data_IF_613204411582
#
_entry.id   IF_613204411582
#
_cell.length_a   1.000
_cell.length_b   1.000
_cell.length_c   1.000
_cell.angle_alpha   90.00
_cell.angle_beta   90.00
_cell.angle_gamma   90.00
#
_symmetry.space_group_name_H-M   'P 1'
#
loop_
_entity.id
_entity.type
_entity.pdbx_description
1 polymer ?
#
# COMPACT_ATOMS: atom_id res chain seq x y z
N UNK A 1 -8.54 -2.56 13.07
CA UNK A 1 -8.93 -0.97 13.60
C UNK A 1 -9.74 -1.59 14.97
N UNK A 2 -11.43 -1.42 14.50
CA UNK A 2 -11.97 -0.96 15.72
C UNK A 2 -11.36 -2.08 16.79
N UNK A 3 -11.12 -3.54 16.42
CA UNK A 3 -10.85 -4.17 17.59
C UNK A 3 -9.50 -3.79 18.56
N UNK A 4 -8.78 -3.09 17.96
CA UNK A 4 -7.87 -2.40 18.76
C UNK A 4 -7.73 -1.04 19.05
N UNK A 5 -8.83 -0.17 19.26
CA UNK A 5 -9.78 0.29 19.37
C UNK A 5 -10.02 -0.11 21.21
N UNK A 6 -11.15 -0.89 20.71
CA UNK A 6 -11.51 -1.30 21.87
C UNK A 6 -10.81 -1.93 22.89
N UNK A 7 -9.82 -2.62 22.88
CA UNK A 7 -8.26 -3.45 23.34
C UNK A 7 -8.02 -1.87 23.89
N UNK A 8 -7.77 -1.37 23.41
CA UNK A 8 -6.96 -0.07 24.28
C UNK A 8 -8.14 0.60 25.04
N UNK A 9 -9.03 0.89 25.24
CA UNK A 9 -10.16 1.35 26.10
C UNK A 9 -10.25 0.42 27.31
N UNK A 10 -10.40 -1.10 26.88
CA UNK A 10 -10.41 -1.84 28.31
C UNK A 10 -8.79 -1.76 28.85
N UNK A 11 -8.19 -1.64 28.50
CA UNK A 11 -6.28 -1.21 28.96
C UNK A 11 -6.49 -0.48 29.48
N UNK A 12 -6.99 1.11 29.28
CA UNK A 12 -6.86 2.01 30.25
C UNK A 12 -8.03 1.71 31.25
N UNK A 13 -9.17 1.02 31.25
CA UNK A 13 -10.66 1.00 32.62
C UNK A 13 -9.65 0.03 33.24
N UNK A 14 -8.55 -0.94 32.92
CA UNK A 14 -8.06 -1.94 34.18
C UNK A 14 -6.63 -1.59 34.77
N UNK A 15 -6.55 0.55 34.16
CA UNK A 15 -5.19 0.94 34.52
C UNK A 15 -3.77 0.29 34.41
N UNK A 16 -3.71 -0.38 32.96
CA UNK A 16 -2.76 -0.59 32.29
C UNK A 16 -2.05 -0.20 31.48
N UNK A 17 -2.90 0.51 30.50
CA UNK A 17 -2.50 1.50 29.30
C UNK A 17 -0.74 2.58 29.75
N UNK A 18 -1.46 2.93 31.49
CA UNK A 18 -0.28 4.38 31.62
C UNK A 18 0.95 3.05 32.05
N UNK A 19 1.43 1.37 31.69
CA UNK A 19 2.15 0.88 31.37
C UNK A 19 2.92 0.41 30.70
N UNK A 20 2.08 1.06 29.37
CA UNK A 20 2.65 0.83 28.05
C UNK A 20 3.84 1.76 27.12
N UNK A 21 4.68 1.37 27.24
CA UNK A 21 5.90 2.40 26.43
C UNK A 21 6.00 2.32 24.69
N UNK A 22 5.63 0.86 24.33
CA UNK A 22 5.71 0.77 22.78
C UNK A 22 4.22 0.48 22.22
N UNK A 23 3.60 1.29 21.49
CA UNK A 23 2.35 0.84 20.58
C UNK A 23 2.76 0.28 18.64
N UNK A 24 2.77 -1.00 18.75
CA UNK A 24 3.25 -1.63 17.79
C UNK A 24 2.10 -2.36 16.39
N UNK A 25 2.14 -1.99 15.30
CA UNK A 25 0.67 -2.39 14.49
C UNK A 25 1.31 -2.83 13.25
N UNK A 26 0.85 -3.78 12.66
CA UNK A 26 0.37 -4.39 11.58
C UNK A 26 -0.92 -3.45 10.91
N UNK A 27 -1.01 -3.65 9.56
CA UNK A 27 -2.33 -3.87 8.76
C UNK A 27 -3.57 -3.04 9.16
N UNK A 28 -4.39 -3.22 9.74
CA UNK A 28 -5.49 -2.69 10.21
C UNK A 28 -5.68 -2.05 11.42
N UNK A 29 -4.66 -2.78 12.36
CA UNK A 29 -4.23 -1.88 13.44
C UNK A 29 -3.65 -0.42 13.45
N UNK A 30 -2.58 -0.25 12.28
CA UNK A 30 -1.87 0.71 12.15
C UNK A 30 -3.19 2.08 11.28
N UNK A 31 -4.76 1.79 11.27
CA UNK A 31 -5.37 2.77 11.18
C UNK A 31 -5.75 3.21 11.79
N UNK A 32 -5.79 2.41 13.40
CA UNK A 32 -6.37 3.11 14.92
C UNK A 32 -5.35 4.18 15.23
N UNK A 33 -3.99 3.04 15.33
CA UNK A 33 -2.85 4.22 15.40
C UNK A 33 -2.66 5.33 15.34
N UNK A 34 -3.08 5.38 13.29
CA UNK A 34 -2.92 6.58 13.44
C UNK A 34 -4.07 7.87 13.67
N UNK A 35 -5.61 7.13 13.61
CA UNK A 35 -6.43 8.28 14.47
C UNK A 35 -6.77 8.34 15.77
N UNK A 36 -5.48 7.76 16.64
CA UNK A 36 -5.05 7.98 17.87
C UNK A 36 -4.43 9.10 18.06
N UNK A 37 -3.25 8.70 17.34
CA UNK A 37 -1.94 9.83 16.97
C UNK A 37 -2.21 11.05 16.61
N UNK A 38 -3.31 11.47 16.08
CA UNK A 38 -3.73 12.69 15.35
C UNK A 38 -3.95 13.98 16.85
N UNK A 39 -4.22 13.20 17.69
CA UNK A 39 -4.44 13.64 19.15
C UNK A 39 -3.29 13.67 20.22
N UNK A 40 -2.43 14.82 20.79
CA UNK A 40 -1.46 14.80 21.46
C UNK A 40 -2.07 13.98 22.89
N UNK A 41 -1.47 13.18 23.37
CA UNK A 41 -1.73 12.77 24.99
C UNK A 41 -2.91 12.19 24.77
N UNK A 42 -3.03 11.51 23.27
CA UNK A 42 -4.28 10.74 23.47
C UNK A 42 -4.97 9.59 24.49
N UNK A 43 -4.05 8.86 25.14
CA UNK A 43 -4.01 7.97 26.03
C UNK A 43 -5.02 8.75 27.36
N UNK A 44 -4.48 9.34 27.63
CA UNK A 44 -5.38 10.68 28.64
C UNK A 44 -6.74 11.30 28.78
N UNK A 45 -7.13 10.65 27.30
CA UNK A 45 -8.41 11.29 27.11
C UNK A 45 -8.97 10.22 26.31
N UNK A 46 -8.74 8.71 26.15
CA UNK A 46 -9.30 7.88 25.20
C UNK A 46 -10.57 7.72 24.78
N UNK A 47 -11.66 7.88 25.75
CA UNK A 47 -12.99 8.10 25.99
C UNK A 47 -13.59 8.74 24.91
N UNK A 48 -13.05 10.06 24.81
CA UNK A 48 -13.11 11.28 24.15
C UNK A 48 -12.50 10.91 22.72
N UNK A 49 -11.57 10.48 22.47
CA UNK A 49 -11.00 10.46 20.97
C UNK A 49 -11.42 9.12 20.60
N UNK A 50 -12.12 7.88 21.32
CA UNK A 50 -12.73 7.08 20.62
C UNK A 50 -14.38 7.69 20.53
N UNK A 51 -14.74 8.26 20.80
CA UNK A 51 -16.26 8.93 20.94
C UNK A 51 -15.80 9.69 19.09
N UNK A 52 -15.08 10.33 19.18
CA UNK A 52 -14.39 11.48 17.70
C UNK A 52 -14.63 9.91 16.43
N UNK A 53 -13.66 9.35 16.44
CA UNK A 53 -13.07 8.00 15.67
C UNK A 53 -14.21 7.14 15.21
N UNK A 54 -15.60 7.21 16.32
CA UNK A 54 -16.70 6.47 15.86
C UNK A 54 -17.63 7.42 15.19
N UNK A 55 -17.66 8.47 15.91
CA UNK A 55 -18.12 9.63 15.59
C UNK A 55 -18.19 9.60 13.57
N UNK A 56 -16.57 9.65 13.56
CA UNK A 56 -15.87 10.09 11.82
C UNK A 56 -16.64 8.66 11.00
N UNK A 57 -16.25 7.41 11.70
CA UNK A 57 -16.05 6.19 11.09
C UNK A 57 -18.00 6.11 10.74
N UNK A 58 -18.93 6.71 11.48
CA UNK A 58 -20.13 6.66 11.56
C UNK A 58 -20.77 7.89 10.55
N UNK A 59 -19.57 8.57 10.07
CA UNK A 59 -20.48 9.53 9.25
C UNK A 59 -20.40 9.34 7.87
N UNK A 60 -20.34 10.77 7.01
CA UNK A 60 -20.61 10.26 5.30
C UNK A 60 -18.65 10.07 5.15
N UNK A 61 -18.67 8.97 4.49
CA UNK A 61 -17.71 8.97 3.86
C UNK A 61 -16.27 10.58 2.59
N UNK A 62 -15.19 10.29 2.98
CA UNK A 62 -14.66 10.95 1.62
C UNK A 62 -15.20 12.12 0.29
N UNK A 63 -15.20 12.71 -0.16
CA UNK A 63 -16.37 12.77 -1.52
C UNK A 63 -15.29 12.00 -2.56
N UNK A 64 -15.78 11.71 -3.51
CA UNK A 64 -14.95 11.21 -5.04
C UNK A 64 -14.22 12.36 -5.38
N UNK A 65 -14.71 13.22 -5.40
CA UNK A 65 -13.99 14.80 -6.07
C UNK A 65 -12.76 14.71 -4.86
N UNK A 66 -12.77 14.77 -3.25
CA UNK A 66 -11.05 15.08 -2.75
C UNK A 66 -10.73 13.57 -2.92
N UNK A 67 -11.05 12.28 -2.73
CA UNK A 67 -10.17 11.62 -3.16
C UNK A 67 -9.55 11.58 -4.59
N UNK A 68 -10.18 11.92 -5.48
CA UNK A 68 -9.31 12.39 -6.89
C UNK A 68 -8.14 13.12 -6.86
N UNK A 69 -9.26 14.05 -5.92
CA UNK A 69 -7.95 15.31 -6.28
C UNK A 69 -6.67 15.23 -5.47
N UNK A 70 -6.64 14.18 -4.37
CA UNK A 70 -5.50 13.37 -3.66
C UNK A 70 -4.64 12.76 -4.67
N UNK A 71 -5.39 11.56 -5.31
CA UNK A 71 -4.37 10.78 -6.03
C UNK A 71 -4.06 11.56 -7.40
N UNK A 72 -4.56 12.86 -7.80
CA UNK A 72 -3.80 13.39 -8.80
C UNK A 72 -2.34 14.38 -7.89
N UNK A 73 -2.48 14.06 -6.55
CA UNK A 73 -1.67 15.39 -6.22
C UNK A 73 -0.67 14.37 -5.64
N UNK A 74 -0.90 12.73 -5.33
CA UNK A 74 0.47 11.97 -5.28
C UNK A 74 0.86 11.61 -6.67
N UNK A 75 0.46 11.46 -7.54
CA UNK A 75 0.52 11.38 -9.07
C UNK A 75 1.76 12.24 -9.68
N UNK A 76 1.83 13.77 -9.36
CA UNK A 76 1.71 14.85 -9.42
C UNK A 76 3.39 15.19 -8.77
N UNK A 77 3.36 14.71 -7.25
CA UNK A 77 4.39 15.37 -6.21
C UNK A 77 5.51 14.17 -5.71
N UNK A 78 4.73 12.64 -6.57
CA UNK A 78 5.81 11.30 -5.89
C UNK A 78 6.82 11.62 -7.24
N UNK A 79 8.49 11.31 -6.27
CA UNK A 79 9.03 10.32 -7.69
C UNK A 79 8.89 8.99 -8.07
N UNK A 80 7.85 8.02 -7.29
CA UNK A 80 7.10 6.77 -7.39
C UNK A 80 6.22 7.23 -7.03
N UNK A 81 4.68 6.50 -8.22
CA UNK A 81 3.73 6.11 -8.40
C UNK A 81 3.74 4.99 -8.31
N UNK A 82 2.69 4.19 -7.10
CA UNK A 82 2.26 2.79 -6.91
C UNK A 82 1.03 2.41 -6.91
N UNK A 83 0.74 0.81 -6.76
CA UNK A 83 -0.35 0.98 -5.75
C UNK A 83 -0.90 1.38 -4.65
N UNK A 84 0.44 1.44 -3.85
CA UNK A 84 -0.22 2.30 -2.77
C UNK A 84 -0.92 3.24 -2.36
N UNK A 85 -0.56 4.16 -3.46
CA UNK A 85 -0.62 5.51 -3.71
C UNK A 85 -2.48 6.07 -4.23
N UNK A 86 -2.78 4.72 -5.25
CA UNK A 86 -3.88 4.76 -4.98
C UNK A 86 -5.04 3.99 -4.24
N UNK A 87 -4.26 3.19 -3.48
CA UNK A 87 -5.35 2.29 -2.28
C UNK A 87 -5.20 3.45 -1.15
N UNK A 88 -4.10 4.54 -1.07
CA UNK A 88 -4.24 5.34 0.01
C UNK A 88 -5.52 6.54 -0.26
N UNK A 89 -5.90 7.01 -1.58
CA UNK A 89 -6.63 7.76 -2.21
C UNK A 89 -7.68 7.25 -2.01
N UNK A 90 -8.04 5.67 -2.70
CA UNK A 90 -9.69 5.47 -3.45
C UNK A 90 -9.58 4.14 -2.19
N UNK A 91 -8.91 3.74 -1.63
CA UNK A 91 -9.02 2.86 -0.74
C UNK A 91 -9.58 2.73 0.93
N UNK A 92 -8.48 3.22 0.99
CA UNK A 92 -8.17 3.63 2.97
C UNK A 92 -9.55 4.81 3.25
N UNK A 93 -9.29 5.91 2.37
CA UNK A 93 -10.37 6.80 2.75
C UNK A 93 -11.82 6.40 2.85
N UNK A 94 -12.14 5.39 1.92
CA UNK A 94 -13.28 4.82 2.36
C UNK A 94 -13.48 4.06 3.51
N UNK A 95 -13.17 3.72 4.39
CA UNK A 95 -12.76 2.64 5.44
C UNK A 95 -12.74 3.97 6.50
N UNK A 96 -11.76 4.60 6.41
CA UNK A 96 -11.22 5.53 7.71
C UNK A 96 -11.76 6.72 7.55
N UNK A 97 -12.66 7.17 6.51
CA UNK A 97 -13.52 8.36 6.19
C UNK A 97 -12.52 9.62 6.43
N UNK A 98 -11.52 9.56 6.12
CA UNK A 98 -10.67 11.28 6.46
C UNK A 98 -9.35 11.17 5.32
N UNK A 99 -9.03 12.33 4.59
CA UNK A 99 -7.82 12.39 4.43
C UNK A 99 -6.76 12.86 5.34
N UNK A 100 -6.00 12.42 5.77
CA UNK A 100 -4.83 12.50 6.48
C UNK A 100 -3.54 12.46 6.11
N UNK A 101 -3.75 14.57 6.39
CA UNK A 101 -2.04 14.47 5.35
C UNK A 101 -0.92 14.78 6.95
N UNK A 102 -1.08 14.86 7.45
CA UNK A 102 -0.11 15.09 8.51
C UNK A 102 0.91 14.21 8.32
N UNK A 103 2.03 14.40 8.81
CA UNK A 103 3.43 13.20 8.55
C UNK A 103 3.54 12.77 10.00
N UNK A 104 4.37 11.34 10.12
CA UNK A 104 4.55 10.65 11.04
C UNK A 104 5.61 11.84 12.35
N UNK A 105 6.11 12.23 11.46
CA UNK A 105 7.51 13.42 12.47
C UNK A 105 6.49 14.63 12.72
N UNK A 106 5.29 15.07 12.86
CA UNK A 106 5.12 15.85 13.26
C UNK A 106 4.08 15.27 14.40
N UNK A 107 3.66 14.40 14.56
CA UNK A 107 2.40 13.63 15.17
C UNK A 107 3.32 13.08 16.71
N UNK A 108 4.51 13.25 16.70
CA UNK A 108 5.31 12.86 18.35
C UNK A 108 5.52 13.96 19.01
N UNK A 109 5.50 14.05 20.18
CA UNK A 109 6.13 14.93 20.97
C UNK A 109 6.90 14.38 21.93
N UNK A 110 8.43 14.57 22.61
CA UNK A 110 9.57 13.82 23.14
C UNK A 110 8.33 14.14 24.82
N UNK A 111 7.59 14.82 24.86
CA UNK A 111 7.12 14.95 26.54
C UNK A 111 5.56 13.98 26.29
N UNK A 112 5.36 12.99 25.39
CA UNK A 112 4.39 12.52 24.57
C UNK A 112 3.85 12.03 25.77
N UNK A 113 2.95 11.12 26.40
CA UNK A 113 2.11 10.44 27.54
C UNK A 113 1.74 9.43 27.14
N UNK A 114 2.01 9.23 25.96
CA UNK A 114 1.39 8.17 24.70
C UNK A 114 2.29 7.03 24.49
N UNK A 115 2.39 5.94 24.29
CA UNK A 115 2.68 4.97 23.72
C UNK A 115 3.57 5.47 22.62
N UNK A 116 5.03 4.48 22.56
CA UNK A 116 5.61 5.61 21.27
C UNK A 116 5.06 4.24 20.22
N UNK A 117 4.29 4.97 18.74
CA UNK A 117 3.98 4.09 17.57
C UNK A 117 5.25 3.65 16.99
N UNK A 118 4.75 2.50 16.84
CA UNK A 118 5.81 1.55 15.76
C UNK A 118 4.99 1.03 14.58
N UNK A 119 4.84 1.59 13.26
CA UNK A 119 4.66 1.16 12.17
C UNK A 119 4.88 0.02 11.56
N UNK A 120 4.76 -0.78 10.82
CA UNK A 120 5.55 -2.07 10.50
C UNK A 120 4.77 -2.64 8.86
N UNK A 121 5.94 -2.26 8.28
CA UNK A 121 5.58 -3.43 6.75
C UNK A 121 6.81 -4.13 6.32
N UNK A 122 6.66 -5.05 5.54
CA UNK A 122 7.84 -5.89 5.02
C UNK A 122 7.97 -5.25 3.49
N UNK A 123 9.64 -5.86 3.30
CA UNK A 123 10.18 -5.59 2.51
C UNK A 123 9.76 -6.53 0.86
N UNK A 124 9.55 -6.50 0.02
CA UNK A 124 8.99 -7.64 -0.98
C UNK A 124 10.40 -8.29 -1.46
N UNK A 125 11.29 -7.71 -2.05
CA UNK A 125 12.11 -8.52 -2.26
C UNK A 125 13.21 -9.14 -1.34
N UNK A 126 13.42 -8.32 -0.04
CA UNK A 126 13.66 -9.94 1.34
C UNK A 126 13.18 -10.96 1.43
N UNK A 127 11.85 -10.63 1.21
CA UNK A 127 10.80 -11.74 1.75
C UNK A 127 10.59 -13.04 0.18
N UNK A 128 11.13 -12.60 -0.97
CA UNK A 128 11.21 -13.23 -1.85
C UNK A 128 12.73 -14.04 -2.24
N UNK A 129 13.53 -13.64 -1.31
CA UNK A 129 14.97 -13.44 -0.99
C UNK A 129 14.86 -14.89 0.14
N UNK A 130 14.95 -16.62 0.15
CA UNK A 130 15.29 -17.05 1.02
C UNK A 130 16.36 -17.20 1.76
N UNK A 131 17.51 -16.57 1.85
CA UNK A 131 18.20 -16.38 2.50
C UNK A 131 18.37 -15.14 3.53
N UNK A 132 17.70 -14.36 3.04
CA UNK A 132 17.33 -13.19 3.75
C UNK A 132 16.66 -13.29 4.68
N UNK A 133 16.93 -12.17 6.13
CA UNK A 133 16.07 -13.05 6.97
C UNK A 133 15.71 -11.43 7.42
N UNK A 134 16.05 -10.09 7.09
CA UNK A 134 15.22 -9.21 7.06
C UNK A 134 14.59 -8.72 6.63
N UNK A 135 13.00 -9.50 6.60
CA UNK A 135 12.07 -8.72 6.03
C UNK A 135 11.07 -7.94 6.53
N UNK A 136 11.71 -7.31 7.71
CA UNK A 136 10.96 -6.09 8.54
C UNK A 136 11.27 -4.92 7.87
N UNK A 137 10.42 -3.82 8.37
CA UNK A 137 10.72 -2.98 7.86
C UNK A 137 9.99 -1.96 8.68
N UNK A 138 10.68 -1.44 9.83
CA UNK A 138 10.04 -0.20 11.30
C UNK A 138 10.08 1.02 10.74
N UNK A 139 8.91 1.63 11.14
CA UNK A 139 8.84 2.76 10.73
C UNK A 139 7.95 3.79 12.20
N UNK A 140 8.91 4.54 12.62
CA UNK A 140 8.39 5.57 13.59
C UNK A 140 8.69 6.75 13.58
N UNK A 141 8.11 7.62 14.43
CA UNK A 141 8.36 9.53 14.31
C UNK A 141 9.48 9.61 14.13
N UNK A 142 10.66 9.21 14.53
CA UNK A 142 12.33 9.01 14.21
C UNK A 142 12.99 8.69 13.13
N UNK A 143 12.28 7.60 13.32
CA UNK A 143 13.53 6.54 11.98
C UNK A 143 12.61 5.19 11.43
N UNK A 144 12.97 5.45 10.23
CA UNK A 144 12.62 3.87 9.15
C UNK A 144 13.43 3.34 8.89
N UNK A 145 13.40 2.13 9.24
CA UNK A 145 14.49 1.05 8.54
C UNK A 145 14.46 -0.80 8.98
N UNK A 146 15.47 -1.13 9.51
CA UNK A 146 15.55 -2.80 9.00
C UNK A 146 16.37 -2.82 10.35
N UNK A 147 15.44 -3.72 11.05
CA UNK A 147 15.88 -3.71 12.91
C UNK A 147 16.99 -4.93 13.05
N UNK A 148 17.34 -5.75 12.03
CA UNK A 148 17.94 -7.21 12.08
C UNK A 148 19.74 -6.16 12.24
N UNK A 149 19.44 -5.68 10.40
CA UNK A 149 20.58 -5.20 9.80
C UNK A 149 21.09 -4.10 10.85
N UNK A 150 20.28 -3.16 11.71
CA UNK A 150 19.90 -1.82 12.43
C UNK A 150 20.51 -0.73 11.15
N UNK A 151 20.39 -1.03 9.91
CA UNK A 151 20.27 0.09 9.67
C UNK A 151 19.22 1.41 9.34
N UNK A 152 18.81 2.39 9.61
CA UNK A 152 18.06 3.35 9.78
C UNK A 152 17.85 4.30 8.76
N UNK A 153 17.07 5.51 8.56
CA UNK A 153 17.05 6.76 8.27
C UNK A 153 16.54 7.57 8.54
N UNK A 154 16.40 9.11 9.05
CA UNK A 154 15.19 9.63 9.75
C UNK A 154 14.21 9.32 8.96
N UNK A 155 13.05 9.30 10.14
CA UNK A 155 11.63 9.32 9.33
C UNK A 155 11.46 10.31 7.72
N UNK A 156 11.75 11.56 8.15
CA UNK A 156 11.73 12.46 7.08
C UNK A 156 12.30 12.20 5.33
N UNK A 157 13.39 11.33 5.97
CA UNK A 157 14.39 10.87 4.40
C UNK A 157 13.55 9.27 4.07
N UNK A 158 13.30 8.87 4.47
CA UNK A 158 12.33 7.48 3.86
C UNK A 158 11.38 8.14 2.47
N UNK A 159 11.77 7.26 2.08
CA UNK A 159 11.63 7.63 0.32
C UNK A 159 12.16 8.02 -0.70
N UNK A 160 13.63 8.80 0.09
CA UNK A 160 14.45 9.79 -0.37
C UNK A 160 15.79 9.04 -1.39
N UNK A 161 16.16 9.57 -2.10
CA UNK A 161 17.50 9.15 -2.79
C UNK A 161 18.53 9.25 -1.97
N UNK A 162 19.14 8.04 -1.95
CA UNK A 162 20.92 7.81 -1.37
C UNK A 162 21.51 7.26 -2.12
N UNK A 163 22.98 7.46 -2.06
CA UNK A 163 23.81 6.63 -2.71
C UNK A 163 25.19 6.74 -1.94
N UNK A 164 25.95 5.15 -1.90
CA UNK A 164 26.61 5.16 -0.64
C UNK A 164 26.68 6.13 0.59
N UNK A 165 25.69 5.74 1.14
CA UNK A 165 25.53 6.15 2.54
C UNK A 165 24.76 7.87 2.26
N UNK A 166 25.25 8.70 1.13
CA UNK A 166 24.83 10.04 1.32
C UNK A 166 23.53 10.48 0.18
N UNK A 167 22.37 11.66 1.13
CA UNK A 167 21.34 11.83 0.17
C UNK A 167 21.57 12.34 -0.83
N UNK A 168 21.15 12.09 -1.52
CA UNK A 168 21.35 12.66 -3.21
C UNK A 168 20.41 13.64 -3.33
N UNK A 169 18.72 13.16 -3.41
CA UNK A 169 18.01 14.01 -3.44
C UNK A 169 16.61 13.93 -2.55
N UNK A 170 16.41 15.14 -2.04
CA UNK A 170 14.98 14.63 -0.56
C UNK A 170 13.94 14.65 -1.44
N UNK A 171 13.25 13.79 -0.97
CA UNK A 171 11.82 13.27 -1.31
C UNK A 171 10.72 13.67 0.02
N UNK A 172 10.03 14.69 -0.41
CA UNK A 172 9.21 15.15 0.95
C UNK A 172 8.74 13.92 1.68
N UNK A 173 8.59 13.96 3.17
CA UNK A 173 7.96 13.01 4.06
C UNK A 173 6.63 12.67 3.54
N UNK A 174 6.05 11.42 3.43
CA UNK A 174 5.04 10.59 3.24
C UNK A 174 4.05 10.74 4.63
N UNK A 175 2.44 11.25 3.93
CA UNK A 175 1.38 11.42 4.85
C UNK A 175 1.22 10.39 5.38
N UNK A 176 0.07 10.31 6.52
CA UNK A 176 -0.33 9.25 7.36
C UNK A 176 -1.28 8.57 6.27
N UNK A 177 -1.76 9.22 5.44
CA UNK A 177 -2.57 8.60 4.57
C UNK A 177 -2.04 7.32 3.66
N UNK A 178 -1.17 8.08 3.45
CA UNK A 178 0.30 6.96 2.54
C UNK A 178 0.70 6.02 3.57
N UNK A 179 0.63 6.17 4.48
CA UNK A 179 1.47 5.01 5.42
C UNK A 179 0.42 3.66 5.94
N UNK A 180 -0.67 4.67 6.06
CA UNK A 180 -2.10 3.91 6.81
C UNK A 180 -2.20 2.50 5.58
N UNK A 181 -2.61 3.13 4.24
CA UNK A 181 -2.00 2.62 2.98
C UNK A 181 -1.08 1.44 2.81
N UNK A 182 0.53 2.25 3.16
CA UNK A 182 1.61 1.03 2.86
C UNK A 182 1.19 0.18 3.82
N UNK A 183 0.72 0.05 4.98
CA UNK A 183 0.63 -0.98 6.24
C UNK A 183 -0.70 -1.83 6.02
N UNK A 184 -1.36 -1.29 5.67
CA UNK A 184 -2.99 -1.86 5.32
C UNK A 184 -3.45 -1.80 4.02
N UNK A 185 -2.42 -2.60 2.71
CA UNK A 185 -3.23 -3.34 1.87
C UNK A 185 -3.55 -4.87 1.42
N UNK A 186 -3.04 -5.54 2.84
CA UNK A 186 -3.90 -7.07 2.54
C UNK A 186 -4.88 -7.20 3.33
N UNK A 187 -6.04 -7.25 2.24
CA UNK A 187 -7.72 -7.43 2.75
C UNK A 187 -8.04 -8.80 2.77
N UNK A 188 -7.36 -9.51 1.75
CA UNK A 188 -7.71 -10.66 1.24
C UNK A 188 -6.36 -11.74 0.75
N UNK A 189 -6.88 -12.74 0.18
CA UNK A 189 -6.19 -13.06 -0.76
C UNK A 189 -5.29 -12.32 -1.69
N UNK A 190 -4.27 -12.53 -2.49
CA UNK A 190 -3.69 -11.53 -3.53
C UNK A 190 -4.82 -11.94 -4.82
N UNK A 191 -5.44 -13.02 -5.00
CA UNK A 191 -6.38 -12.78 -6.11
C UNK A 191 -7.64 -12.10 -6.14
N UNK A 192 -7.89 -11.93 -5.01
CA UNK A 192 -9.59 -11.54 -4.60
C UNK A 192 -9.06 -9.97 -4.13
N UNK A 193 -7.45 -9.53 -3.79
CA UNK A 193 -7.21 -7.84 -4.07
C UNK A 193 -7.01 -7.63 -5.09
N UNK A 194 -6.55 -8.79 -5.92
CA UNK A 194 -6.62 -7.86 -7.22
C UNK A 194 -7.70 -7.50 -8.16
N UNK A 195 -8.99 -8.77 -7.64
CA UNK A 195 -10.54 -8.32 -8.37
C UNK A 195 -10.44 -6.99 -7.97
N UNK A 196 -10.67 -6.99 -6.72
CA UNK A 196 -11.24 -5.70 -5.45
C UNK A 196 -10.71 -4.32 -6.32
N UNK A 197 -9.26 -4.67 -6.36
CA UNK A 197 -8.58 -3.12 -7.30
C UNK A 197 -9.27 -3.02 -8.63
N UNK A 198 -9.31 -3.59 -9.48
CA UNK A 198 -9.66 -3.64 -10.75
C UNK A 198 -11.63 -3.67 -10.59
N UNK A 199 -12.42 -3.89 -9.52
CA UNK A 199 -13.70 -3.26 -9.96
C UNK A 199 -13.49 -1.86 -8.95
N UNK A 200 -12.69 -1.22 -8.33
CA UNK A 200 -12.37 -0.08 -7.88
C UNK A 200 -12.48 0.81 -9.08
N UNK A 201 -11.22 0.18 -9.76
CA UNK A 201 -10.95 1.41 -10.97
C UNK A 201 -12.24 1.57 -12.04
N UNK A 202 -12.59 -0.03 -12.35
CA UNK A 202 -14.04 0.34 -13.24
C UNK A 202 -15.28 1.29 -12.53
N UNK A 203 -15.02 1.65 -11.25
CA UNK A 203 -16.23 1.99 -10.67
C UNK A 203 -15.63 3.80 -10.66
N UNK A 204 -14.33 3.67 -10.98
CA UNK A 204 -13.78 5.42 -11.45
C UNK A 204 -13.85 5.67 -12.23
N UNK A 205 -13.87 4.46 -13.58
CA UNK A 205 -14.00 5.16 -14.71
C UNK A 205 -15.38 5.05 -15.43
N UNK A 206 -16.11 4.76 -14.64
CA UNK A 206 -18.08 4.71 -14.38
C UNK A 206 -18.20 6.05 -13.96
N UNK A 207 -17.67 5.97 -13.10
CA UNK A 207 -17.74 7.49 -12.33
C UNK A 207 -17.67 9.09 -13.85
N UNK A 208 -16.46 9.29 -14.18
CA UNK A 208 -15.87 10.11 -14.85
C UNK A 208 -16.63 9.59 -16.43
N UNK A 209 -17.25 8.85 -17.03
CA UNK A 209 -18.11 8.61 -18.12
C UNK A 209 -19.15 8.95 -17.51
N UNK A 210 -19.60 9.00 -16.71
CA UNK A 210 -21.20 9.95 -16.51
C UNK A 210 -20.62 11.53 -16.38
N UNK A 211 -19.83 11.71 -16.13
CA UNK A 211 -19.64 13.20 -16.30
C UNK A 211 -19.48 13.71 -17.32
N UNK A 212 -18.40 12.67 -18.29
CA UNK A 212 -18.53 12.69 -19.79
C UNK A 212 -19.84 13.28 -20.64
N UNK A 213 -20.49 12.47 -20.87
CA UNK A 213 -22.01 12.42 -21.02
C UNK A 213 -22.91 13.76 -21.17
N UNK A 214 -22.79 14.50 -19.74
CA UNK A 214 -22.85 15.60 -19.42
C UNK A 214 -22.71 16.70 -19.99
N UNK A 215 -21.24 16.77 -20.72
CA UNK A 215 -20.66 17.42 -21.45
C UNK A 215 -20.82 17.78 -22.67
N UNK A 216 -21.65 18.30 -23.72
CA UNK A 216 -21.82 17.78 -25.24
C UNK A 216 -21.45 18.82 -25.89
N UNK A 217 -19.94 18.76 -26.18
CA UNK A 217 -19.62 19.67 -26.45
C UNK A 217 -18.74 18.82 -27.97
N UNK A 218 -19.63 18.90 -29.39
CA UNK A 218 -19.30 18.17 -30.28
C UNK A 218 -18.25 18.16 -30.77
N UNK A 219 -16.62 19.14 -30.51
CA UNK A 219 -15.32 19.17 -30.86
C UNK A 219 -14.89 18.51 -29.38
N UNK A 220 -15.55 18.02 -28.44
CA UNK A 220 -14.71 17.35 -27.32
C UNK A 220 -13.99 16.38 -27.88
N UNK A 221 -12.51 16.19 -27.55
CA UNK A 221 -11.83 14.75 -27.73
C UNK A 221 -11.95 13.11 -27.47
N UNK A 222 -11.33 12.87 -28.36
CA UNK A 222 -12.29 11.30 -28.33
C UNK A 222 -11.99 10.63 -26.82
N UNK A 223 -12.54 11.19 -25.97
CA UNK A 223 -12.13 10.70 -24.43
C UNK A 223 -13.45 9.64 -24.28
N UNK A 224 -13.99 9.45 -24.95
CA UNK A 224 -15.08 8.76 -24.71
C UNK A 224 -14.86 7.05 -24.84
N UNK A 225 -14.13 7.13 -26.04
CA UNK A 225 -13.45 5.84 -26.45
C UNK A 225 -12.04 5.46 -26.19
N UNK A 226 -11.42 6.83 -25.50
CA UNK A 226 -10.39 6.44 -24.28
C UNK A 226 -11.02 5.70 -23.01
N UNK A 227 -11.89 5.99 -22.56
CA UNK A 227 -13.16 5.93 -21.32
C UNK A 227 -13.11 4.22 -21.71
N UNK A 228 -13.59 4.22 -22.69
CA UNK A 228 -13.73 2.61 -23.25
C UNK A 228 -13.22 1.48 -23.63
N UNK A 229 -11.86 2.04 -23.81
CA UNK A 229 -10.74 1.12 -23.69
C UNK A 229 -10.28 0.64 -22.10
N UNK A 230 -10.58 1.57 -21.59
CA UNK A 230 -9.57 1.68 -20.06
C UNK A 230 -10.65 0.58 -19.80
N UNK A 231 -11.94 0.69 -19.18
CA UNK A 231 -13.29 0.20 -19.01
C UNK A 231 -12.76 -1.70 -20.05
N UNK A 232 -13.28 -1.40 -21.36
CA UNK A 232 -12.82 -2.92 -21.32
C UNK A 232 -11.79 -3.68 -20.82
N UNK A 233 -10.57 -3.28 -21.04
CA UNK A 233 -9.00 -3.35 -20.10
C UNK A 233 -9.77 -3.82 -19.30
N UNK A 234 -9.99 -3.56 -17.90
CA UNK A 234 -10.22 -3.62 -17.03
C UNK A 234 -11.39 -4.75 -16.74
N UNK A 235 -12.78 -5.18 -17.60
CA UNK A 235 -13.13 -6.38 -17.54
C UNK A 235 -12.66 -7.15 -18.04
N UNK A 236 -11.81 -7.42 -19.00
CA UNK A 236 -10.91 -7.78 -19.41
C UNK A 236 -9.71 -8.60 -18.20
N UNK A 237 -9.58 -8.11 -17.71
CA UNK A 237 -8.73 -8.32 -16.58
C UNK A 237 -9.19 -8.93 -15.37
N UNK A 238 -10.08 -8.69 -15.63
CA UNK A 238 -11.32 -9.17 -14.43
C UNK A 238 -11.77 -10.50 -15.43
N UNK A 239 -12.31 -10.76 -16.25
CA UNK A 239 -12.46 -11.90 -16.92
C UNK A 239 -11.65 -13.17 -16.92
N UNK A 240 -10.09 -12.89 -16.87
CA UNK A 240 -9.21 -13.98 -16.92
C UNK A 240 -9.23 -13.81 -15.47
N UNK A 241 -9.58 -13.52 -14.73
CA UNK A 241 -9.27 -13.45 -12.87
C UNK A 241 -10.49 -14.73 -12.34
N UNK A 242 -10.89 -14.25 -14.05
CA UNK A 242 -12.83 -15.64 -13.08
C UNK A 242 -12.47 -16.88 -14.14
N UNK A 243 -11.14 -16.87 -14.67
CA UNK A 243 -10.73 -18.19 -15.86
C UNK A 243 -11.99 -18.05 -17.28
N UNK A 244 -12.32 -16.68 -17.22
CA UNK A 244 -13.22 -16.55 -18.78
C UNK A 244 -12.92 -16.05 -19.51
N UNK A 245 -13.11 -16.64 -20.88
CA UNK A 245 -12.15 -15.97 -22.23
C UNK A 245 -12.73 -14.78 -22.58
N UNK A 246 -11.39 -13.94 -22.78
CA UNK A 246 -10.77 -12.31 -22.69
C UNK A 246 -11.39 -12.34 -24.10
N UNK A 247 -11.78 -12.82 -24.89
CA UNK A 247 -11.19 -12.53 -26.46
C UNK A 247 -12.07 -11.45 -27.11
N UNK A 248 -13.56 -11.22 -26.57
CA UNK A 248 -14.48 -10.57 -27.29
C UNK A 248 -13.99 -8.98 -26.71
N UNK A 249 -13.73 -8.83 -25.83
CA UNK A 249 -12.84 -7.46 -25.19
C UNK A 249 -11.73 -7.27 -25.51
N UNK A 250 -10.91 -7.83 -25.93
CA UNK A 250 -9.64 -7.93 -26.82
C UNK A 250 -9.82 -7.19 -28.08
N UNK A 251 -10.81 -8.08 -28.72
CA UNK A 251 -10.98 -7.89 -30.41
C UNK A 251 -11.95 -6.07 -29.75
N UNK A 252 -13.06 -5.71 -29.11
CA UNK A 252 -13.54 -4.59 -29.02
C UNK A 252 -12.65 -3.73 -28.35
N UNK A 253 -10.85 -3.93 -28.11
CA UNK A 253 -9.73 -3.01 -27.47
C UNK A 253 -8.94 -2.69 -28.71
N UNK A 254 -8.89 -3.50 -29.61
CA UNK A 254 -8.30 -3.46 -30.73
C UNK A 254 -9.03 -2.62 -31.81
N UNK A 255 -10.43 -2.92 -31.79
CA UNK A 255 -10.87 -2.27 -32.97
C UNK A 255 -11.31 -0.75 -32.65
N UNK A 256 -11.21 -0.32 -31.33
CA UNK A 256 -11.96 1.10 -30.78
C UNK A 256 -10.38 1.68 -30.70
N UNK A 257 -8.59 1.35 -30.60
CA UNK A 257 -7.32 1.67 -30.65
C UNK A 257 -7.43 2.08 -32.17
N UNK A 258 -7.41 1.11 -33.41
CA UNK A 258 -7.71 1.56 -34.48
C UNK A 258 -8.61 2.53 -34.60
N UNK A 259 -9.73 2.99 -34.35
CA UNK A 259 -10.51 3.98 -34.87
C UNK A 259 -9.69 5.21 -33.96
N UNK A 260 -9.31 5.54 -32.94
CA UNK A 260 -8.62 6.23 -32.15
C UNK A 260 -7.60 6.64 -32.93
N UNK A 261 -6.79 5.84 -33.58
CA UNK A 261 -5.30 6.16 -34.08
C UNK A 261 -5.40 5.73 -35.54
N UNK A 262 -6.67 6.23 -36.08
CA UNK A 262 -6.82 6.27 -37.82
C UNK A 262 -6.13 5.52 -38.30
N UNK A 263 -5.64 4.20 -37.59
CA UNK A 263 -4.86 3.00 -38.39
C UNK A 263 -3.28 3.02 -38.18
N UNK A 264 -2.63 4.35 -37.58
CA UNK A 264 -1.56 4.89 -37.64
C UNK A 264 -0.52 3.84 -37.04
N UNK A 265 -0.58 3.24 -36.17
CA UNK A 265 0.06 2.38 -35.45
C UNK A 265 -0.71 1.38 -35.31
N UNK A 266 0.13 0.24 -36.07
CA UNK A 266 -0.10 -1.56 -36.06
C UNK A 266 0.64 -1.76 -34.92
N UNK A 267 0.12 -2.04 -33.79
CA UNK A 267 0.89 -2.10 -32.37
C UNK A 267 0.51 -2.30 -31.79
N UNK A 268 -0.42 -3.38 -31.67
CA UNK A 268 -1.14 -4.37 -31.04
C UNK A 268 -0.62 -5.71 -31.85
N UNK A 269 0.23 -6.46 -30.54
CA UNK A 269 1.43 -7.55 -31.34
C UNK A 269 0.65 -8.40 -31.48
N UNK A 270 -0.11 -9.34 -32.05
CA UNK A 270 -0.78 -11.00 -32.34
C UNK A 270 0.14 -11.45 -31.01
N UNK A 271 -0.56 -11.53 -30.07
CA UNK A 271 -0.02 -12.23 -28.98
C UNK A 271 -0.43 -13.70 -29.17
N UNK A 272 0.14 -14.68 -28.73
CA UNK A 272 -0.12 -16.11 -28.87
C UNK A 272 -1.38 -16.02 -28.38
N UNK A 273 -1.70 -17.64 -28.42
CA UNK A 273 -3.27 -18.15 -28.68
C UNK A 273 -3.05 -17.97 -26.68
N UNK A 274 -4.40 -17.78 -26.15
CA UNK A 274 -3.98 -17.48 -24.42
C UNK A 274 -4.43 -18.58 -23.78
N UNK A 275 -3.86 -19.63 -23.34
CA UNK A 275 -4.12 -20.44 -22.64
C UNK A 275 -4.57 -20.50 -21.10
N UNK A 276 -6.03 -20.33 -21.04
CA UNK A 276 -6.13 -20.20 -19.49
C UNK A 276 -6.09 -21.37 -18.21
N UNK A 277 -5.78 -22.00 -19.14
CA UNK A 277 -5.37 -23.70 -18.35
C UNK A 277 -3.99 -23.07 -17.33
N UNK A 278 -3.25 -22.50 -17.87
CA UNK A 278 -1.47 -22.36 -17.82
C UNK A 278 -2.21 -21.03 -17.17
N UNK A 279 -1.92 -20.96 -15.89
CA UNK A 279 -2.17 -19.31 -14.94
C UNK A 279 -0.67 -18.82 -14.75
N UNK A 280 0.26 -19.31 -15.16
CA UNK A 280 1.46 -18.44 -15.76
C UNK A 280 1.47 -17.54 -16.76
N UNK A 281 1.11 -18.53 -17.93
CA UNK A 281 0.65 -18.35 -19.52
C UNK A 281 -0.27 -16.75 -19.05
N UNK A 282 -1.54 -16.83 -18.51
CA UNK A 282 -2.13 -16.18 -18.44
C UNK A 282 -1.60 -15.06 -17.83
N UNK A 283 -1.07 -14.70 -16.75
CA UNK A 283 -0.48 -13.99 -15.78
C UNK A 283 0.26 -12.87 -16.79
N UNK A 284 1.09 -13.74 -17.78
CA UNK A 284 1.99 -13.05 -18.03
C UNK A 284 1.58 -12.53 -19.81
N UNK A 285 0.32 -12.82 -20.24
CA UNK A 285 -0.57 -12.36 -21.08
C UNK A 285 -1.11 -11.08 -20.99
N UNK A 286 -1.87 -11.48 -19.74
CA UNK A 286 -2.38 -10.23 -19.47
C UNK A 286 -1.45 -9.19 -18.90
N UNK A 287 -0.35 -9.33 -18.45
CA UNK A 287 0.35 -8.16 -17.83
C UNK A 287 1.25 -7.31 -19.83
N UNK A 288 1.38 -8.25 -20.37
CA UNK A 288 2.25 -8.03 -21.76
C UNK A 288 0.82 -6.97 -22.48
N UNK A 289 -0.52 -7.81 -22.39
CA UNK A 289 -1.56 -6.79 -22.91
C UNK A 289 -1.68 -5.94 -22.55
N UNK A 290 -1.62 -5.15 -21.00
CA UNK A 290 -1.95 -4.16 -20.27
C UNK A 290 -1.18 -3.23 -20.72
N UNK A 291 -0.06 -3.89 -21.10
CA UNK A 291 1.35 -2.65 -21.15
C UNK A 291 1.30 -1.98 -22.79
N UNK A 292 0.98 -2.96 -23.86
CA UNK A 292 0.31 -2.42 -24.94
C UNK A 292 -0.07 -2.00 -24.85
N UNK A 293 -1.58 -1.59 -24.23
CA UNK A 293 -2.42 -1.06 -24.13
C UNK A 293 -2.30 0.18 -23.62
N UNK A 294 -1.88 0.38 -22.65
CA UNK A 294 -1.34 1.79 -22.13
C UNK A 294 -0.75 3.00 -22.55
N UNK A 295 0.25 1.69 -23.19
CA UNK A 295 1.57 2.80 -23.91
C UNK A 295 0.91 3.18 -25.13
N UNK A 296 0.11 2.54 -25.94
CA UNK A 296 -0.77 2.80 -27.15
C UNK A 296 -1.32 4.31 -26.60
N UNK A 297 -2.35 4.41 -25.36
CA UNK A 297 -3.04 5.53 -25.09
C UNK A 297 -2.17 6.31 -24.54
N UNK A 298 -1.07 6.49 -23.88
CA UNK A 298 -0.23 6.83 -23.90
C UNK A 298 0.16 8.23 -24.63
N UNK A 299 0.83 6.87 -25.82
CA UNK A 299 1.15 8.05 -27.24
C UNK A 299 -0.22 8.57 -27.62
N UNK A 300 -1.25 8.10 -27.92
CA UNK A 300 -2.38 9.18 -29.22
C UNK A 300 -2.92 10.21 -27.88
N UNK A 301 -2.51 10.12 -26.59
CA UNK A 301 -3.05 11.24 -25.25
C UNK A 301 -1.95 11.62 -24.50
N UNK A 302 -0.40 11.93 -25.23
CA UNK A 302 0.23 12.39 -24.45
C UNK A 302 0.44 13.67 -23.87
N UNK A 303 -0.47 14.83 -24.11
CA UNK A 303 -0.67 15.51 -23.55
C UNK A 303 -1.83 15.81 -22.61
N UNK A 304 -2.46 14.74 -22.22
CA UNK A 304 -3.73 14.60 -21.46
C UNK A 304 -3.37 13.77 -20.26
N UNK A 305 -2.91 14.61 -18.72
CA UNK A 305 -2.34 14.19 -17.03
C UNK A 305 -3.16 12.77 -16.79
N UNK A 306 -4.12 13.28 -16.95
CA UNK A 306 -5.44 11.68 -16.52
C UNK A 306 -5.01 10.96 -17.35
N UNK A 307 -5.08 10.60 -18.46
CA UNK A 307 -5.03 9.53 -19.14
C UNK A 307 -3.60 8.84 -18.61
N UNK A 308 -2.53 9.92 -18.76
CA UNK A 308 -1.44 9.19 -18.10
C UNK A 308 -1.52 8.11 -16.98
N UNK A 309 -2.25 9.55 -16.28
CA UNK A 309 -2.36 9.08 -14.71
C UNK A 309 -2.86 7.37 -14.75
N UNK A 310 -3.83 7.69 -15.14
CA UNK A 310 -4.58 5.74 -15.60
C UNK A 310 -3.86 4.76 -16.09
N UNK A 311 -2.97 4.76 -17.05
CA UNK A 311 -2.13 3.86 -17.57
C UNK A 311 -1.41 3.68 -16.81
N UNK A 312 -0.55 4.22 -15.96
CA UNK A 312 0.23 4.75 -14.99
C UNK A 312 -0.38 2.97 -13.95
N UNK A 313 -1.80 3.81 -13.60
CA UNK A 313 -2.23 3.05 -12.57
C UNK A 313 -2.22 1.62 -12.93
N UNK A 314 -2.84 1.22 -13.94
CA UNK A 314 -3.31 0.09 -14.75
C UNK A 314 -1.36 -0.69 -15.36
N UNK A 315 -0.67 -0.16 -15.25
CA UNK A 315 0.75 -0.97 -15.54
C UNK A 315 1.24 -1.23 -13.98
N UNK A 316 0.43 -0.84 -12.92
CA UNK A 316 1.32 -0.76 -11.78
C UNK A 316 0.45 -1.98 -11.47
N UNK A 317 -0.92 -2.29 -12.04
CA UNK A 317 -1.21 -3.18 -11.29
C UNK A 317 -0.85 -4.66 -11.99
N UNK A 318 -0.61 -4.48 -13.20
CA UNK A 318 -0.07 -5.51 -14.49
C UNK A 318 1.50 -6.13 -13.36
N UNK A 319 2.05 -4.87 -13.33
CA UNK A 319 3.43 -5.40 -12.52
C UNK A 319 3.09 -6.08 -10.80
N UNK A 320 2.02 -5.33 -9.88
CA UNK A 320 1.72 -5.80 -8.80
C UNK A 320 3.11 -4.70 -7.87
N UNK A 321 2.88 -3.78 -8.38
CA UNK A 321 4.25 -2.49 -7.70
C UNK A 321 3.19 -2.05 -6.47
N UNK A 322 4.33 -2.31 -5.52
CA UNK A 322 3.77 -1.56 -4.04
C UNK A 322 4.21 -1.12 -3.61
N UNK A 323 4.02 0.36 -2.82
CA UNK A 323 5.10 0.68 -1.86
C UNK A 323 6.53 1.13 -2.24
N UNK A 324 7.25 1.21 -3.88
CA UNK A 324 7.90 1.74 -4.53
C UNK A 324 8.39 2.89 -4.00
N UNK A 325 10.17 2.78 -3.45
CA UNK A 325 10.78 3.82 -3.02
C UNK A 325 11.87 3.85 -3.10
N UNK A 326 12.76 4.97 -2.94
CA UNK A 326 14.21 4.46 -3.42
C UNK A 326 15.22 3.79 -2.17
N UNK A 327 15.64 2.89 -2.19
CA UNK A 327 17.26 2.32 -1.34
C UNK A 327 17.95 3.28 -0.54
N UNK A 328 17.67 3.44 0.45
CA UNK A 328 18.77 4.48 1.41
C UNK A 328 19.87 3.61 1.71
N UNK A 329 20.44 2.39 1.57
CA UNK A 329 21.11 1.36 1.42
C UNK A 329 21.85 1.40 0.14
N UNK A 330 21.41 2.00 -0.85
CA UNK A 330 21.92 1.97 -2.36
C UNK A 330 23.83 2.20 -2.29
N UNK A 331 24.07 1.25 -2.92
CA UNK A 331 25.76 1.22 -3.51
C UNK A 331 26.33 1.73 -2.04
N UNK A 332 25.96 1.09 -0.78
CA UNK A 332 26.94 1.46 0.46
C UNK A 332 27.78 0.10 0.43
N UNK A 333 29.06 0.77 0.96
CA UNK A 333 30.16 -0.31 0.83
C UNK A 333 29.80 -0.76 2.86
N UNK A 334 29.27 -1.39 3.39
CA UNK A 334 29.24 -2.34 4.31
C UNK A 334 29.12 -4.09 3.99
N UNK A 335 29.85 -5.06 4.41
CA UNK A 335 30.25 -6.00 4.48
C UNK A 335 29.03 -6.76 5.56
N UNK A 336 28.67 -5.99 6.62
CA UNK A 336 27.42 -6.10 7.54
C UNK A 336 26.28 -6.32 7.23
N UNK A 337 26.05 -5.80 5.96
CA UNK A 337 24.83 -5.49 5.33
C UNK A 337 24.51 -6.73 4.40
N UNK A 338 23.06 -7.52 4.01
CA UNK A 338 23.06 -8.02 3.06
C UNK A 338 23.55 -7.40 1.70
N UNK A 339 24.22 -8.16 0.88
CA UNK A 339 24.22 -7.50 -0.66
C UNK A 339 22.74 -7.37 -1.21
N UNK A 340 21.91 -8.07 -0.83
CA UNK A 340 20.41 -8.06 -1.55
C UNK A 340 20.09 -6.39 -1.45
N UNK A 341 20.17 -6.08 -0.53
CA UNK A 341 19.84 -4.52 0.19
C UNK A 341 20.67 -3.68 -0.16
N UNK A 342 21.64 -4.19 -0.83
CA UNK A 342 23.21 -2.67 -1.75
C UNK A 342 22.99 -2.73 -2.88
N UNK A 343 22.27 -3.87 -3.49
CA UNK A 343 22.32 -3.86 -4.93
C UNK A 343 21.45 -2.77 -5.83
N UNK A 344 20.41 -2.66 -5.28
CA UNK A 344 19.24 -1.79 -6.04
C UNK A 344 18.94 -0.38 -5.67
N UNK A 345 18.52 -0.18 -6.33
CA UNK A 345 18.27 1.29 -6.24
C UNK A 345 17.15 2.24 -5.72
N UNK A 346 16.24 0.80 -5.76
CA UNK A 346 14.65 0.78 -5.36
C UNK A 346 14.09 -0.29 -4.59
N UNK A 347 13.19 -0.15 -3.48
CA UNK A 347 12.66 -1.17 -2.90
C UNK A 347 11.51 -1.20 -3.11
N UNK A 348 10.32 -2.40 -2.68
CA UNK A 348 9.28 -2.35 -2.85
C UNK A 348 8.83 -3.15 -1.58
N UNK A 349 7.75 -2.11 -0.60
CA UNK A 349 7.52 -2.51 0.90
C UNK A 349 5.73 -2.71 0.42
N UNK A 350 5.26 -4.10 1.18
CA UNK A 350 3.68 -3.49 1.15
C UNK A 350 3.55 -4.55 2.73
N UNK A 351 2.39 -4.38 2.97
CA UNK A 351 1.54 -4.89 4.30
C UNK A 351 2.39 -6.34 4.72
N UNK A 352 2.74 -5.62 6.10
CA UNK A 352 3.46 -7.02 7.04
C UNK A 352 2.66 -8.02 7.20
N UNK A 353 1.16 -8.18 6.98
CA UNK A 353 0.19 -9.34 7.57
C UNK A 353 0.27 -10.26 6.36
N UNK A 354 0.86 -9.89 5.21
CA UNK A 354 1.19 -10.92 3.96
C UNK A 354 2.43 -11.95 4.48
N UNK A 355 3.18 -11.70 5.24
CA UNK A 355 3.93 -12.14 6.27
C UNK A 355 3.50 -12.78 7.15
N UNK A 356 3.50 -12.08 8.14
CA UNK A 356 2.77 -12.32 9.59
C UNK A 356 1.80 -11.47 10.10
N UNK A 357 0.85 -11.51 10.72
CA UNK A 357 -0.01 -10.24 10.94
C UNK A 357 0.03 -10.00 12.37
N UNK A 358 1.25 -9.77 12.99
CA UNK A 358 2.09 -9.79 14.04
C UNK A 358 3.25 -8.97 13.94
N UNK A 359 2.94 -7.71 14.31
CA UNK A 359 3.99 -6.56 14.70
C UNK A 359 5.47 -7.19 15.60
N UNK A 360 5.49 -8.84 16.01
CA UNK A 360 6.22 -9.18 17.26
C UNK A 360 7.94 -8.42 16.96
N UNK A 361 8.42 -8.68 15.40
CA UNK A 361 9.36 -8.05 15.50
C UNK A 361 9.86 -6.88 15.78
N UNK A 362 8.87 -5.82 15.71
CA UNK A 362 9.40 -4.56 16.07
C UNK A 362 9.44 -4.45 17.18
N UNK A 363 8.83 -5.31 18.29
CA UNK A 363 8.58 -4.81 19.39
C UNK A 363 10.52 -5.58 20.30
N UNK A 364 10.99 -6.81 19.62
CA UNK A 364 11.70 -7.23 20.16
C UNK A 364 13.40 -6.66 20.09
N UNK A 365 13.11 -5.33 19.57
CA UNK A 365 14.35 -5.23 19.34
C UNK A 365 15.37 -4.97 20.59
N UNK A 366 16.77 -5.22 20.62
CA UNK A 366 17.62 -5.85 21.56
C UNK A 366 17.24 -4.32 22.60
N UNK A 367 17.43 -3.22 21.76
CA UNK A 367 17.81 -2.13 22.34
C UNK A 367 16.10 -1.04 22.87
N UNK A 368 15.22 -1.83 22.70
CA UNK A 368 13.83 -1.75 23.22
C UNK A 368 13.71 -2.51 24.82
N UNK A 369 14.65 -3.59 25.29
CA UNK A 369 14.96 -3.62 26.50
C UNK A 369 12.99 -4.57 27.13
N UNK A 370 11.97 -4.72 26.01
CA UNK A 370 11.12 -5.48 25.97
C UNK A 370 11.46 -6.40 27.39
N UNK A 371 10.31 -6.37 28.56
CA UNK A 371 10.27 -7.29 29.62
C UNK A 371 9.33 -8.22 29.16
N UNK A 372 7.56 -7.31 29.13
CA UNK A 372 6.15 -7.32 28.76
C UNK A 372 5.45 -7.14 26.98
N UNK A 373 5.02 -8.24 26.49
CA UNK A 373 4.42 -7.82 25.54
C UNK A 373 3.01 -8.76 25.50
N UNK A 374 2.44 -7.67 25.62
CA UNK A 374 0.40 -7.80 25.43
C UNK A 374 0.69 -8.05 23.83
N UNK A 375 0.40 -8.95 23.29
CA UNK A 375 -0.63 -9.12 22.19
C UNK A 375 -1.80 -9.22 21.62
N UNK A 376 -2.20 -8.18 20.79
CA UNK A 376 -3.70 -8.42 20.79
C UNK A 376 -3.52 -9.16 19.10
N UNK A 377 -4.37 -10.49 18.96
CA UNK A 377 -4.79 -11.00 17.91
C UNK A 377 -6.26 -10.64 17.40
N UNK A 378 -6.39 -10.41 15.93
CA UNK A 378 -7.41 -9.68 15.31
C UNK A 378 -7.82 -10.73 14.09
N UNK A 379 -6.92 -12.06 13.81
CA UNK A 379 -7.15 -12.55 13.32
C UNK A 379 -8.36 -13.47 12.77
N UNK A 380 -8.97 -13.83 11.59
CA UNK A 380 -9.66 -14.56 11.38
C UNK A 380 -9.55 -16.03 11.41
N UNK A 381 -9.95 -16.69 12.55
CA UNK A 381 -9.71 -18.38 12.56
C UNK A 381 -8.91 -18.50 13.92
N UNK A 382 -7.81 -19.54 13.89
CA UNK A 382 -7.52 -19.92 15.09
C UNK A 382 -6.14 -18.80 15.89
N UNK A 383 -6.19 -17.89 16.86
CA UNK A 383 -5.84 -17.08 17.61
C UNK A 383 -4.56 -17.49 17.87
N UNK A 384 -3.84 -18.91 17.91
CA UNK A 384 -2.95 -19.35 18.58
C UNK A 384 -1.49 -19.78 17.07
N UNK A 385 -2.69 -19.92 15.73
CA UNK A 385 -1.74 -20.17 14.44
C UNK A 385 -0.40 -19.93 14.57
N UNK A 386 -0.92 -18.02 14.48
CA UNK A 386 -0.04 -17.64 14.45
C UNK A 386 1.58 -17.42 15.70
N UNK A 387 0.93 -17.34 16.99
CA UNK A 387 2.04 -17.42 17.78
C UNK A 387 2.84 -18.94 17.59
N UNK A 388 1.91 -19.97 17.37
CA UNK A 388 2.97 -21.21 16.87
C UNK A 388 4.51 -20.58 16.18
N UNK A 389 4.29 -20.25 14.95
CA UNK A 389 4.66 -19.50 13.70
C UNK A 389 6.22 -18.86 13.88
N UNK A 390 5.85 -17.93 15.24
CA UNK A 390 6.69 -17.04 15.97
C UNK A 390 7.17 -17.72 17.16
N UNK A 391 6.99 -19.17 17.67
CA UNK A 391 7.95 -19.63 18.77
C UNK A 391 8.78 -20.34 17.69
N UNK A 392 8.53 -20.91 16.52
CA UNK A 392 9.13 -21.85 15.37
C UNK A 392 10.26 -21.31 14.73
N UNK A 393 11.34 -21.78 14.10
CA UNK A 393 12.41 -21.40 13.56
C UNK A 393 11.75 -21.06 12.15
N UNK A 394 12.21 -19.98 11.14
CA UNK A 394 13.51 -19.50 11.30
C UNK A 394 13.43 -18.21 12.05
N UNK A 395 11.87 -17.95 13.03
CA UNK A 395 11.40 -16.97 13.49
C UNK A 395 11.80 -17.08 15.17
N UNK A 396 11.55 -18.14 15.61
CA UNK A 396 12.00 -18.60 17.10
C UNK A 396 13.73 -18.75 17.43
N UNK A 397 14.01 -17.19 17.18
CA UNK A 397 15.47 -17.61 17.72
C UNK A 397 16.01 -16.40 18.83
N UNK A 398 14.93 -15.97 19.19
CA UNK A 398 15.08 -14.90 20.55
C UNK A 398 14.30 -16.02 21.90
N UNK A 399 15.17 -15.67 23.03
CA UNK A 399 14.76 -16.23 23.73
C UNK A 399 13.63 -15.77 24.58
N UNK A 400 12.50 -15.66 23.83
CA UNK A 400 11.10 -15.16 24.74
C UNK A 400 10.46 -15.76 25.09
N UNK A 401 10.35 -15.70 26.87
CA UNK A 401 8.94 -16.48 27.14
C UNK A 401 7.68 -15.63 27.14
N UNK A 402 7.29 -16.22 26.13
CA UNK A 402 5.48 -16.06 25.91
C UNK A 402 4.77 -16.65 26.86
N UNK A 403 4.20 -15.81 27.48
CA UNK A 403 3.57 -15.72 29.06
C UNK A 403 1.50 -15.62 28.52
N UNK A 404 0.37 -16.94 28.43
CA UNK A 404 -0.73 -16.06 27.75
C UNK A 404 -1.36 -16.54 29.25
N UNK A 405 -2.30 -15.32 29.21
CA UNK A 405 -3.66 -15.43 29.83
C UNK A 405 -4.73 -14.67 28.93
#
# INVERSE_FOLDING_TARGET
MVGLLGSLVQLDKAGLLDCILYLSGVSGSTWCMASLYQEPDWSTKLETVKDRIIKRLSGPGVSWGDALAKLKKYYNERDFFSLTDFWAAIVVTTYVKEIDECKLSDQWDHLSKDPFPIYTVIDKQCKQCKEEKDSWFEISPHEAGYSLTGAFVETSSFGSQFDNGSKKKQQDEFDMLYLQALCGSALADGKEIKKFLWEKIHGAFEAMRKRVKHNKDPNSPPVEKCLQVFMDLVDMNLCVLNDEDPSALDESIRKTLNELDRGKHQLIFPIKQLNLADKQDAKRYMKQRTEDVCNHLSHCFSSWTDVKMWTRICERMAHWIWGRNYDFLHNMDDETVPSTLLESETRDYEDAGLLLNSPYFSVLREERHTDLIISLDFSDGDPFTRIRVESSPPYGYMDIHFYYV
#
